data_IF_350919813418
#
_entry.id   IF_350919813418
#
_cell.length_a   1.000
_cell.length_b   1.000
_cell.length_c   1.000
_cell.angle_alpha   90.00
_cell.angle_beta   90.00
_cell.angle_gamma   90.00
#
_symmetry.space_group_name_H-M   'P 1'
#
loop_
_entity.id
_entity.type
_entity.pdbx_description
1 polymer ?
#
# COMPACT_ATOMS: atom_id res chain seq x y z
N UNK A 1 -3.38 -10.64 -6.59
CA UNK A 1 -4.63 -10.96 -6.61
C UNK A 1 -5.45 -11.83 -7.31
N UNK A 2 -6.12 -12.68 -7.18
CA UNK A 2 -6.77 -13.76 -7.80
C UNK A 2 -8.75 -13.09 -7.71
N UNK A 3 -9.25 -13.25 -8.86
CA UNK A 3 -11.08 -12.97 -9.02
C UNK A 3 -11.46 -13.68 -7.80
N UNK A 4 -12.31 -13.41 -7.53
CA UNK A 4 -13.29 -13.39 -6.07
C UNK A 4 -14.82 -14.77 -6.81
N UNK A 5 -14.09 -15.95 -6.65
CA UNK A 5 -16.08 -16.71 -7.18
C UNK A 5 -17.15 -16.10 -6.43
N UNK A 6 -17.19 -15.54 -5.36
CA UNK A 6 -18.59 -14.85 -4.98
C UNK A 6 -17.81 -13.93 -3.69
N UNK A 7 -18.68 -12.58 -3.70
CA UNK A 7 -18.63 -12.17 -2.20
C UNK A 7 -18.26 -12.87 -1.10
N UNK A 8 -17.34 -12.63 -0.01
CA UNK A 8 -17.35 -13.18 0.60
C UNK A 8 -16.58 -14.47 0.89
N UNK A 9 -16.21 -14.65 0.04
CA UNK A 9 -15.45 -16.42 -0.59
C UNK A 9 -14.30 -16.29 0.14
N UNK A 10 -13.72 -17.41 1.39
CA UNK A 10 -12.78 -17.17 1.97
C UNK A 10 -11.70 -17.12 0.92
N UNK A 11 -11.36 -17.95 -0.01
CA UNK A 11 -10.44 -17.58 -0.98
C UNK A 11 -10.10 -16.26 -1.87
N UNK A 12 -11.12 -15.66 -1.61
CA UNK A 12 -10.98 -14.12 -1.62
C UNK A 12 -9.80 -12.91 -1.49
N UNK A 13 -8.86 -12.99 -2.66
CA UNK A 13 -7.93 -12.21 -1.93
C UNK A 13 -8.09 -10.55 -2.44
N UNK A 14 -8.28 -9.77 -1.02
CA UNK A 14 -8.11 -8.96 -1.09
C UNK A 14 -7.29 -8.42 0.39
N UNK A 15 -7.13 -6.96 0.25
CA UNK A 15 -6.25 -6.38 1.23
C UNK A 15 -7.01 -4.96 2.15
N UNK A 16 -7.48 -5.36 3.33
CA UNK A 16 -8.29 -4.76 4.51
C UNK A 16 -7.84 -3.23 4.74
N UNK A 17 -8.57 -2.60 4.96
CA UNK A 17 -8.18 -0.73 5.37
C UNK A 17 -6.82 -0.59 6.50
N UNK A 18 -5.96 -0.29 5.92
CA UNK A 18 -4.70 -0.10 6.53
C UNK A 18 -3.91 1.25 6.35
N UNK A 19 -2.78 1.33 7.09
CA UNK A 19 -1.43 2.05 6.59
C UNK A 19 -0.11 1.41 6.81
N UNK A 20 0.44 1.74 5.45
CA UNK A 20 1.92 1.74 4.86
C UNK A 20 2.79 2.04 6.38
N UNK A 21 2.41 3.14 7.10
CA UNK A 21 2.93 3.62 8.67
C UNK A 21 3.31 2.42 9.60
N UNK A 22 4.29 2.22 10.44
CA UNK A 22 4.48 1.10 11.45
C UNK A 22 5.30 1.67 12.26
N UNK A 23 4.18 1.78 13.61
CA UNK A 23 4.71 2.67 15.01
C UNK A 23 6.25 1.80 15.26
N UNK A 24 6.19 0.23 15.08
CA UNK A 24 7.74 -0.03 15.60
C UNK A 24 8.85 -0.15 14.85
N UNK A 25 8.59 0.65 13.46
CA UNK A 25 10.04 1.16 12.79
C UNK A 25 10.41 2.49 12.92
N UNK A 26 9.45 3.05 14.08
CA UNK A 26 10.22 4.52 14.52
C UNK A 26 11.86 4.36 15.43
N UNK A 27 11.94 3.10 16.04
CA UNK A 27 13.03 3.08 16.65
C UNK A 27 14.36 2.09 16.06
N UNK A 28 14.13 1.51 14.43
CA UNK A 28 14.88 0.94 13.43
C UNK A 28 15.71 2.12 13.28
N UNK A 29 16.56 1.33 12.61
CA UNK A 29 17.51 1.77 11.63
C UNK A 29 17.17 2.44 10.32
N UNK A 30 16.32 1.88 9.83
CA UNK A 30 16.16 2.21 8.88
C UNK A 30 14.65 3.67 8.80
N UNK A 31 14.28 3.74 9.97
CA UNK A 31 13.29 4.32 10.32
C UNK A 31 12.05 3.81 9.66
N UNK A 32 10.67 5.09 9.57
CA UNK A 32 9.35 4.66 9.04
C UNK A 32 9.49 4.24 7.55
N UNK A 33 8.29 4.15 7.02
CA UNK A 33 8.22 4.61 5.72
C UNK A 33 7.51 5.35 5.48
N UNK A 34 8.08 6.40 4.80
CA UNK A 34 7.14 7.90 4.66
C UNK A 34 7.18 7.99 3.27
N UNK A 35 6.92 7.05 2.21
CA UNK A 35 6.00 6.73 0.97
C UNK A 35 6.12 5.32 0.72
N UNK A 36 4.84 5.42 -0.20
CA UNK A 36 4.91 4.09 -0.90
C UNK A 36 4.31 4.80 -2.54
N UNK A 37 5.32 4.10 -3.17
CA UNK A 37 4.56 4.03 -4.61
C UNK A 37 4.50 2.65 -5.03
N UNK A 38 2.86 2.33 -5.57
CA UNK A 38 2.30 1.16 -5.68
C UNK A 38 1.98 1.31 -7.17
N UNK A 39 2.57 -0.18 -8.21
CA UNK A 39 2.51 -0.04 -9.64
C UNK A 39 1.33 -0.74 -9.95
N UNK A 40 0.49 -0.88 -10.84
CA UNK A 40 -0.03 -1.75 -11.61
C UNK A 40 0.71 -2.52 -12.74
N UNK A 41 0.82 -4.02 -12.50
CA UNK A 41 1.21 -4.44 -13.91
C UNK A 41 0.59 -5.49 -14.83
N UNK A 42 -0.67 -4.81 -14.55
CA UNK A 42 -1.58 -5.60 -15.89
C UNK A 42 -2.85 -4.72 -15.47
N UNK A 43 -3.99 -4.65 -16.70
CA UNK A 43 -5.10 -4.29 -16.51
C UNK A 43 -5.96 -5.61 -15.93
N UNK A 44 -6.65 -5.26 -15.04
CA UNK A 44 -7.80 -5.64 -14.66
C UNK A 44 -9.15 -5.53 -14.88
N UNK A 45 -9.86 -6.73 -15.68
CA UNK A 45 -11.25 -6.29 -16.42
C UNK A 45 -12.45 -5.82 -14.98
N UNK A 46 -12.53 -6.10 -14.26
CA UNK A 46 -13.43 -5.64 -13.28
C UNK A 46 -13.00 -5.54 -11.30
N UNK A 47 -13.21 -5.21 -10.70
CA UNK A 47 -12.76 -4.73 -9.18
C UNK A 47 -11.05 -4.59 -9.18
N UNK A 48 -10.68 -5.01 -8.32
CA UNK A 48 -9.42 -4.63 -7.19
C UNK A 48 -8.60 -2.92 -7.25
N UNK A 49 -9.27 -2.06 -7.22
CA UNK A 49 -9.17 -1.06 -7.10
C UNK A 49 -8.26 -0.92 -6.26
N UNK A 50 -7.55 0.41 -6.09
CA UNK A 50 -6.92 0.57 -4.45
C UNK A 50 -7.51 1.64 -3.84
N UNK A 51 -8.55 1.66 -2.66
CA UNK A 51 -9.10 2.63 -2.38
C UNK A 51 -8.45 3.80 -1.55
N UNK A 52 -8.51 4.75 -1.74
CA UNK A 52 -8.20 5.89 -0.12
C UNK A 52 -9.87 5.92 0.55
N UNK A 53 -9.74 5.49 1.80
CA UNK A 53 -10.72 5.59 2.75
C UNK A 53 -11.37 7.18 3.25
N UNK A 54 -10.40 7.77 3.85
CA UNK A 54 -10.56 8.81 5.05
C UNK A 54 -10.16 10.18 4.39
N UNK A 55 -9.74 10.35 3.07
CA UNK A 55 -9.16 11.41 2.39
C UNK A 55 -10.33 12.41 2.69
N UNK A 56 -10.09 13.91 2.95
CA UNK A 56 -10.86 15.05 3.24
C UNK A 56 -12.56 15.26 2.27
N UNK A 57 -12.16 15.00 1.00
CA UNK A 57 -13.17 15.12 -0.04
C UNK A 57 -14.03 13.76 0.01
N UNK A 58 -13.80 12.40 0.32
CA UNK A 58 -14.63 11.22 0.91
C UNK A 58 -13.55 10.39 -0.19
N UNK A 59 -14.07 9.44 -0.04
CA UNK A 59 -13.05 7.89 -0.51
C UNK A 59 -12.37 8.15 -2.07
N UNK A 60 -11.68 7.95 -2.16
CA UNK A 60 -11.33 7.51 -3.62
C UNK A 60 -10.56 6.61 -4.16
N UNK A 61 -11.05 5.89 -5.29
CA UNK A 61 -10.75 4.56 -5.87
C UNK A 61 -9.80 5.09 -7.08
N UNK A 62 -8.74 3.98 -7.19
CA UNK A 62 -7.78 4.06 -8.49
C UNK A 62 -8.09 2.74 -9.05
N UNK A 63 -8.39 2.81 -10.41
CA UNK A 63 -8.59 1.26 -10.99
C UNK A 63 -7.48 0.86 -11.42
N UNK A 64 -7.08 -0.56 -11.90
CA UNK A 64 -5.93 -1.13 -11.76
C UNK A 64 -5.52 -0.87 -13.18
N UNK A 65 -4.54 0.05 -13.86
CA UNK A 65 -4.07 -0.19 -15.30
C UNK A 65 -2.53 -0.14 -15.63
N UNK A 66 -2.56 -0.76 -16.40
CA UNK A 66 -1.12 -1.05 -16.81
C UNK A 66 -0.12 -0.23 -16.62
N UNK A 67 0.94 -0.25 -16.15
CA UNK A 67 1.40 0.45 -15.80
C UNK A 67 1.12 2.04 -14.86
N UNK A 68 -0.02 2.52 -14.72
CA UNK A 68 -0.18 3.46 -13.39
C UNK A 68 0.21 3.35 -12.69
N UNK A 69 0.84 4.14 -12.10
CA UNK A 69 1.31 3.93 -10.35
C UNK A 69 0.58 5.22 -9.88
N UNK A 70 0.89 4.95 -8.10
CA UNK A 70 0.22 6.02 -7.29
C UNK A 70 1.34 6.66 -6.47
N UNK A 71 1.40 7.34 -5.60
CA UNK A 71 3.01 7.44 -4.97
C UNK A 71 1.83 8.67 -3.52
N UNK A 72 1.76 8.29 -2.14
CA UNK A 72 1.58 9.06 -1.61
C UNK A 72 2.38 8.91 -0.23
N UNK A 73 2.23 9.90 0.80
CA UNK A 73 2.90 9.78 2.01
C UNK A 73 2.19 9.17 3.02
N UNK A 74 3.33 8.02 3.83
CA UNK A 74 2.88 7.59 5.20
C UNK A 74 2.17 8.16 6.16
N UNK A 75 3.10 9.20 6.69
CA UNK A 75 3.59 10.47 7.62
C UNK A 75 3.27 11.79 6.70
N UNK A 76 2.95 12.47 8.00
CA UNK A 76 2.89 14.12 8.08
C UNK A 76 3.99 14.64 7.49
N UNK A 77 3.74 15.93 6.76
CA UNK A 77 4.84 17.01 6.28
C UNK A 77 6.08 17.10 7.07
N UNK A 78 4.52 17.91 8.74
CA UNK A 78 6.28 18.20 9.08
C UNK A 78 6.48 17.78 10.72
N UNK A 79 5.63 16.31 10.45
CA UNK A 79 5.96 15.65 11.18
C UNK A 79 6.27 14.13 11.14
N UNK A 80 7.55 13.94 10.24
CA UNK A 80 7.34 12.78 9.50
C UNK A 80 8.03 11.26 10.22
N UNK A 81 7.16 11.32 11.47
CA UNK A 81 7.61 10.54 12.69
C UNK A 81 5.99 10.05 12.90
N UNK A 82 5.24 10.84 12.41
CA UNK A 82 3.94 10.81 12.80
C UNK A 82 3.29 10.15 12.00
N UNK A 83 2.33 8.94 11.99
CA UNK A 83 1.25 8.76 10.76
C UNK A 83 -0.02 9.78 9.83
N UNK A 84 0.20 9.76 8.60
CA UNK A 84 -0.75 10.98 8.36
C UNK A 84 -1.99 9.68 7.90
N UNK A 85 -3.24 10.00 9.10
CA UNK A 85 -4.57 9.40 8.72
C UNK A 85 -5.24 9.25 7.61
N UNK A 86 -4.86 10.30 6.37
CA UNK A 86 -5.58 10.48 5.27
C UNK A 86 -5.15 9.16 4.38
N UNK A 87 -4.36 9.43 4.47
CA UNK A 87 -3.78 7.60 3.72
C UNK A 87 -4.65 5.74 4.16
N UNK A 88 -4.88 6.44 4.89
CA UNK A 88 -5.77 4.80 4.98
C UNK A 88 -6.19 4.05 3.85
N UNK A 89 -6.32 3.05 3.16
CA UNK A 89 -6.24 2.71 1.83
C UNK A 89 -6.15 1.24 2.05
N UNK A 90 -6.87 0.55 0.68
CA UNK A 90 -6.93 -0.93 0.78
C UNK A 90 -7.00 -1.37 -0.48
N UNK A 91 -7.13 -2.58 -0.74
CA UNK A 91 -7.60 -3.53 -1.76
C UNK A 91 -8.28 -3.81 -1.78
N UNK A 92 -9.59 -3.51 -2.63
CA UNK A 92 -10.86 -4.19 -3.18
C UNK A 92 -10.42 -5.05 -3.97
N UNK A 93 -11.67 -6.17 -3.77
CA UNK A 93 -11.35 -7.19 -4.16
C UNK A 93 -11.54 -7.32 -5.30
N UNK A 94 -10.83 -8.37 -6.21
CA UNK A 94 -10.88 -8.30 -7.85
C UNK A 94 -12.30 -9.46 -8.23
N UNK A 95 -13.10 -8.87 -9.16
CA UNK A 95 -14.29 -9.59 -9.51
C UNK A 95 -13.93 -10.44 -10.69
N UNK A 96 -13.25 -9.56 -11.62
CA UNK A 96 -12.63 -10.44 -12.37
C UNK A 96 -11.40 -10.62 -13.17
N UNK A 97 -10.45 -11.82 -13.42
CA UNK A 97 -9.30 -12.01 -14.07
C UNK A 97 -8.08 -11.67 -12.92
N UNK A 98 -7.04 -11.05 -13.21
CA UNK A 98 -6.08 -11.27 -11.80
C UNK A 98 -5.24 -9.98 -11.94
N UNK A 99 -4.92 -9.34 -11.11
CA UNK A 99 -4.26 -8.24 -10.24
C UNK A 99 -2.87 -8.46 -9.72
N UNK A 100 -2.13 -8.22 -10.94
CA UNK A 100 -0.68 -8.03 -10.19
C UNK A 100 0.14 -6.36 -9.59
N UNK A 101 0.60 -6.33 -9.04
CA UNK A 101 0.99 -4.94 -8.63
C UNK A 101 2.92 -5.05 -7.53
N UNK A 102 3.69 -3.74 -8.13
CA UNK A 102 4.66 -4.12 -7.40
C UNK A 102 4.76 -2.60 -5.87
N UNK A 103 4.58 -2.84 -5.25
CA UNK A 103 4.93 -2.01 -3.71
C UNK A 103 6.30 -1.78 -3.20
N UNK A 104 6.65 -0.41 -3.52
CA UNK A 104 7.96 -0.01 -3.55
C UNK A 104 7.43 0.99 -1.82
N UNK A 105 7.71 0.73 -0.88
CA UNK A 105 8.20 1.73 0.06
C UNK A 105 9.22 2.15 0.81
N UNK A 106 9.44 3.66 0.78
CA UNK A 106 10.68 4.45 0.53
C UNK A 106 10.53 4.49 2.41
N UNK A 107 11.53 4.39 2.79
CA UNK A 107 12.29 4.47 4.32
C UNK A 107 12.65 6.06 4.49
N UNK A 108 12.42 6.60 5.79
CA UNK A 108 13.24 7.61 6.29
C UNK A 108 14.47 7.51 6.25
N UNK A 109 15.12 6.41 6.40
CA UNK A 109 16.55 5.87 6.19
C UNK A 109 17.27 5.10 5.12
N UNK A 110 18.74 5.05 5.15
CA UNK A 110 18.72 4.20 4.25
C UNK A 110 18.82 2.86 5.08
N UNK A 111 17.81 1.92 4.03
CA UNK A 111 16.77 0.95 4.33
C UNK A 111 18.21 -0.55 3.76
N UNK A 112 19.07 -0.06 2.58
CA UNK A 112 20.21 -0.88 2.26
C UNK A 112 21.06 -1.51 3.01
N UNK A 113 21.88 -0.76 3.44
CA UNK A 113 22.91 -1.26 4.16
C UNK A 113 22.77 -1.96 5.69
N UNK A 114 21.65 -1.39 6.64
CA UNK A 114 21.58 -2.84 7.48
C UNK A 114 20.71 -3.62 6.87
N UNK A 115 19.89 -3.71 5.90
CA UNK A 115 19.16 -4.95 5.52
C UNK A 115 20.13 -5.95 4.99
N UNK A 116 21.19 -5.41 4.13
CA UNK A 116 22.42 -6.04 3.82
C UNK A 116 23.60 -6.67 5.09
N UNK A 117 23.40 -5.98 6.33
CA UNK A 117 24.12 -6.64 7.34
C UNK A 117 22.96 -7.35 8.24
N UNK A 118 21.84 -7.90 8.25
CA UNK A 118 21.13 -8.55 8.76
C UNK A 118 20.18 -8.03 10.11
N UNK A 119 20.55 -6.34 9.82
CA UNK A 119 19.88 -5.75 11.24
C UNK A 119 18.06 -5.10 10.74
N UNK A 120 17.72 -5.48 9.55
CA UNK A 120 15.81 -4.86 9.56
C UNK A 120 15.33 -6.46 10.03
N UNK A 121 14.33 -6.10 10.58
CA UNK A 121 13.16 -6.74 10.71
C UNK A 121 12.23 -7.44 9.56
N UNK A 122 12.52 -8.45 8.77
CA UNK A 122 11.67 -8.58 7.82
C UNK A 122 10.45 -9.13 8.37
#
# INVERSE_FOLDING_TARGET
YHACPEEGHPSCSFYRRHSDYIEGDLHRVQGVRIYTLFMYLNDVPEGGGTRFTDLPSGPVTFEPVRGKAILWPSVLADQPDKIDPRTHHEALPVTKGDKYGANFWIHQYDFKSPYSAGCTAS
#
